data_IF_031183744332
#
_entry.id   IF_031183744332
#
_cell.length_a   1.000
_cell.length_b   1.000
_cell.length_c   1.000
_cell.angle_alpha   90.00
_cell.angle_beta   90.00
_cell.angle_gamma   90.00
#
_symmetry.space_group_name_H-M   'P 1'
#
loop_
_entity.id
_entity.type
_entity.pdbx_description
1 polymer ?
#
# COMPACT_ATOMS: atom_id res chain seq x y z
N UNK A 1 8.79 -2.82 7.24
CA UNK A 1 10.17 -3.29 7.80
C UNK A 1 9.98 -3.73 6.62
N UNK A 2 12.01 -3.56 5.73
CA UNK A 2 11.47 -3.85 4.54
C UNK A 2 12.43 -5.58 4.60
N UNK A 3 12.91 -5.98 3.69
CA UNK A 3 13.55 -7.19 3.89
C UNK A 3 14.28 -7.66 2.62
N UNK A 4 15.50 -6.70 2.92
CA UNK A 4 16.86 -7.02 2.37
C UNK A 4 17.69 -6.89 2.79
N UNK A 5 19.18 -7.59 2.76
CA UNK A 5 20.58 -7.92 3.30
C UNK A 5 20.89 -6.79 4.49
N UNK A 6 20.02 -5.74 4.31
CA UNK A 6 21.08 -4.53 5.56
C UNK A 6 20.17 -4.40 6.93
N UNK A 7 19.55 -5.70 6.65
CA UNK A 7 18.75 -5.86 8.04
C UNK A 7 19.31 -6.00 9.73
N UNK A 8 20.39 -6.32 10.03
CA UNK A 8 21.59 -6.13 10.74
C UNK A 8 21.78 -4.82 11.26
N UNK A 9 22.09 -3.61 9.98
CA UNK A 9 22.67 -2.56 10.38
C UNK A 9 21.66 -1.38 10.69
N UNK A 10 20.06 -1.98 9.93
CA UNK A 10 18.93 -1.20 10.52
C UNK A 10 18.74 -1.68 11.66
N UNK A 11 18.50 -2.61 11.96
CA UNK A 11 18.06 -3.28 13.21
C UNK A 11 19.37 -2.55 14.51
N UNK A 12 20.66 -2.65 14.40
CA UNK A 12 21.90 -2.56 15.28
C UNK A 12 21.43 -0.38 15.44
N UNK A 13 20.77 0.18 14.49
CA UNK A 13 20.74 1.39 14.42
C UNK A 13 19.47 1.83 14.60
N UNK A 14 18.07 1.30 14.45
CA UNK A 14 17.40 1.66 15.19
C UNK A 14 17.29 1.14 16.87
N UNK A 15 18.23 -0.13 17.52
CA UNK A 15 18.69 -0.21 18.99
C UNK A 15 19.50 0.89 19.44
N UNK A 16 20.18 1.45 18.18
CA UNK A 16 21.44 2.33 19.14
C UNK A 16 20.40 3.79 19.60
N UNK A 17 19.17 4.23 18.36
CA UNK A 17 18.07 5.40 18.82
C UNK A 17 17.27 4.51 20.29
N UNK A 18 16.78 3.78 20.01
CA UNK A 18 15.87 3.38 21.45
C UNK A 18 16.81 3.25 22.71
N UNK A 19 17.98 2.88 22.54
CA UNK A 19 19.16 3.09 23.76
C UNK A 19 19.85 4.47 24.16
N UNK A 20 19.13 5.40 23.02
CA UNK A 20 19.60 6.73 23.39
C UNK A 20 21.11 7.18 23.07
N UNK A 21 21.50 5.88 22.25
CA UNK A 21 23.10 6.09 22.43
C UNK A 21 23.30 6.86 20.70
N UNK A 22 22.54 6.82 20.08
CA UNK A 22 22.68 7.54 18.44
C UNK A 22 22.83 9.09 18.82
N UNK A 23 24.31 9.44 18.41
CA UNK A 23 24.98 10.37 18.94
C UNK A 23 23.83 11.58 17.15
N UNK A 24 22.67 12.51 17.90
CA UNK A 24 22.04 13.07 16.67
C UNK A 24 23.23 13.95 16.12
N UNK A 25 22.94 14.08 15.00
CA UNK A 25 24.38 15.00 14.25
C UNK A 25 24.17 16.52 14.49
N UNK A 26 22.74 17.04 14.67
CA UNK A 26 21.85 18.27 14.92
C UNK A 26 21.23 18.40 16.08
N UNK A 27 22.01 18.97 16.97
CA UNK A 27 20.80 19.32 18.22
C UNK A 27 20.24 20.82 17.09
N UNK A 28 19.21 20.06 17.09
CA UNK A 28 17.88 21.03 16.84
C UNK A 28 16.63 20.97 18.23
N UNK A 29 16.09 21.74 18.77
CA UNK A 29 14.95 21.41 19.82
C UNK A 29 13.84 20.43 19.87
N UNK A 30 14.31 19.72 18.75
CA UNK A 30 13.24 18.51 18.70
C UNK A 30 14.23 17.40 18.43
N UNK A 31 13.96 16.57 19.05
CA UNK A 31 14.67 14.99 19.07
C UNK A 31 14.88 14.36 17.69
N UNK A 32 15.51 14.66 16.55
CA UNK A 32 15.06 14.24 15.18
C UNK A 32 16.62 13.56 14.89
N UNK A 33 16.27 11.87 14.77
CA UNK A 33 16.77 11.41 14.10
C UNK A 33 17.13 11.31 12.75
N UNK A 34 18.09 11.61 12.11
CA UNK A 34 18.24 11.47 10.42
C UNK A 34 18.52 9.63 10.48
N UNK A 35 17.28 9.50 9.52
CA UNK A 35 17.57 8.28 8.42
C UNK A 35 18.63 8.44 7.53
N UNK A 36 19.54 7.66 7.90
CA UNK A 36 20.88 7.31 6.79
C UNK A 36 19.79 7.08 5.46
N UNK A 37 20.47 7.84 4.75
CA UNK A 37 20.55 7.90 3.38
C UNK A 37 20.24 6.41 2.21
N UNK A 38 21.13 5.78 2.83
CA UNK A 38 21.63 4.37 2.74
C UNK A 38 19.95 3.01 3.07
N UNK A 39 19.61 3.65 3.72
CA UNK A 39 18.17 3.05 4.22
C UNK A 39 16.85 3.40 3.42
N UNK A 40 17.24 4.47 2.35
CA UNK A 40 16.05 4.72 1.37
C UNK A 40 15.90 3.86 0.30
N UNK A 41 15.24 3.86 -0.32
CA UNK A 41 15.04 3.03 -1.05
C UNK A 41 14.82 3.62 -2.25
N UNK A 42 15.96 3.81 -3.08
CA UNK A 42 16.11 4.25 -4.29
C UNK A 42 16.00 3.83 -5.69
N UNK A 43 15.29 2.72 -5.54
CA UNK A 43 14.45 2.27 -6.89
C UNK A 43 13.09 1.65 -6.48
N UNK A 44 12.56 1.72 -7.81
CA UNK A 44 11.11 0.67 -7.49
C UNK A 44 11.22 -0.03 -6.55
N UNK A 45 10.14 0.37 -5.31
CA UNK A 45 10.15 -0.70 -4.35
C UNK A 45 9.01 -1.76 -4.30
N UNK A 46 8.01 -1.80 -6.10
CA UNK A 46 7.37 -2.81 -6.08
C UNK A 46 7.96 -3.91 -7.17
N UNK A 47 9.10 -3.54 -7.86
CA UNK A 47 9.86 -4.58 -8.72
C UNK A 47 11.11 -4.69 -7.32
N UNK A 48 11.31 -4.04 -6.65
CA UNK A 48 12.32 -4.67 -5.41
C UNK A 48 11.95 -5.41 -4.42
N UNK A 49 10.54 -5.53 -4.31
CA UNK A 49 9.32 -6.68 -3.44
C UNK A 49 8.98 -7.62 -4.19
N UNK A 50 8.43 -7.28 -5.10
CA UNK A 50 7.50 -8.35 -6.25
C UNK A 50 7.93 -8.82 -8.16
N UNK A 51 9.07 -7.92 -7.88
CA UNK A 51 9.99 -8.39 -9.81
C UNK A 51 9.93 -9.87 -9.75
N UNK A 52 10.17 -10.60 -8.85
CA UNK A 52 10.03 -12.38 -9.50
C UNK A 52 9.66 -12.79 -9.35
N UNK A 53 8.01 -12.09 -8.58
CA UNK A 53 6.63 -12.99 -9.53
C UNK A 53 5.50 -12.54 -10.26
N UNK A 54 6.51 -11.26 -10.84
CA UNK A 54 6.04 -10.79 -12.42
C UNK A 54 6.90 -11.61 -13.56
N UNK A 55 7.72 -12.43 -13.53
CA UNK A 55 8.71 -12.67 -13.99
C UNK A 55 8.31 -14.29 -14.75
N UNK A 56 7.40 -14.96 -13.49
CA UNK A 56 7.26 -16.41 -13.60
C UNK A 56 6.08 -16.33 -13.26
N UNK A 57 4.90 -15.47 -13.32
CA UNK A 57 3.33 -15.41 -12.84
C UNK A 57 3.04 -15.74 -11.77
N UNK A 58 3.75 -16.03 -10.82
CA UNK A 58 3.62 -16.86 -9.80
C UNK A 58 3.14 -15.99 -8.65
N UNK A 59 1.87 -16.09 -9.13
CA UNK A 59 0.35 -15.78 -8.12
C UNK A 59 0.94 -16.03 -6.84
N UNK A 60 0.70 -16.97 -5.95
CA UNK A 60 0.96 -17.64 -4.87
C UNK A 60 2.16 -17.03 -4.10
N UNK A 61 3.26 -16.72 -4.89
CA UNK A 61 4.39 -15.35 -3.86
C UNK A 61 4.03 -13.75 -3.82
N UNK A 62 3.29 -13.42 -4.91
CA UNK A 62 2.85 -12.26 -4.81
C UNK A 62 1.69 -12.14 -3.49
N UNK A 63 1.44 -13.28 -2.94
CA UNK A 63 0.08 -13.47 -2.01
C UNK A 63 0.84 -13.59 -0.72
N UNK A 64 2.17 -13.75 -0.33
CA UNK A 64 2.96 -14.03 0.71
C UNK A 64 3.71 -12.44 1.19
N UNK A 65 3.21 -11.31 0.26
CA UNK A 65 3.81 -10.31 0.54
C UNK A 65 2.90 -9.15 0.86
N UNK A 66 3.54 -7.80 1.02
CA UNK A 66 2.45 -6.78 1.24
C UNK A 66 3.56 -5.60 1.66
N UNK A 67 2.84 -4.32 0.92
CA UNK A 67 3.27 -3.11 0.75
C UNK A 67 2.61 -2.05 1.31
N UNK A 68 3.09 -1.71 2.98
CA UNK A 68 2.04 -0.92 3.60
C UNK A 68 2.26 0.27 3.63
N UNK A 69 0.87 0.99 3.60
CA UNK A 69 0.73 2.35 3.32
C UNK A 69 0.28 3.34 4.05
N UNK A 70 0.10 4.24 4.17
CA UNK A 70 -0.04 5.12 5.15
C UNK A 70 -1.59 5.82 5.01
N UNK A 71 -1.91 6.28 3.46
CA UNK A 71 -2.57 6.91 3.44
C UNK A 71 -3.29 5.80 2.18
N UNK A 72 -4.84 6.12 2.45
CA UNK A 72 -5.75 4.96 1.58
C UNK A 72 -5.58 5.23 -0.02
N UNK A 73 -5.47 6.41 -0.62
CA UNK A 73 -4.81 6.59 -1.55
C UNK A 73 -3.32 5.95 -2.73
N UNK A 74 -2.43 5.63 -1.56
CA UNK A 74 -1.59 5.50 -1.47
C UNK A 74 -1.51 3.73 -1.36
N UNK A 75 -2.06 3.63 -0.62
CA UNK A 75 -2.81 1.77 -1.14
C UNK A 75 -3.48 1.53 -2.56
N UNK A 76 -4.11 2.63 -2.95
CA UNK A 76 -4.99 2.17 -3.83
C UNK A 76 -4.12 2.06 -5.20
N UNK A 77 -3.18 3.05 -5.30
CA UNK A 77 -2.44 3.73 -6.16
C UNK A 77 -1.62 2.14 -5.63
N UNK A 78 -0.44 1.71 -5.30
CA UNK A 78 0.21 0.82 -5.12
C UNK A 78 -0.17 -0.79 -5.79
N UNK A 79 -1.81 -0.88 -5.38
CA UNK A 79 -2.60 -2.26 -5.43
C UNK A 79 -2.54 -2.13 -7.46
N UNK A 80 -2.92 -0.35 -7.79
CA UNK A 80 -3.43 -0.34 -9.12
C UNK A 80 -2.06 -0.63 -10.10
N UNK A 81 -0.81 -0.35 -9.64
CA UNK A 81 0.83 -0.32 -9.94
C UNK A 81 1.39 -2.14 -9.52
N UNK A 82 0.85 -2.69 -8.93
CA UNK A 82 1.30 -4.23 -8.82
C UNK A 82 0.02 -4.55 -9.79
N UNK A 83 -1.31 -4.39 -9.93
CA UNK A 83 -2.23 -5.16 -10.92
C UNK A 83 -1.73 -5.09 -12.46
N UNK A 84 -1.34 -3.46 -12.58
CA UNK A 84 -0.78 -3.37 -13.55
C UNK A 84 0.22 -4.06 -14.31
N UNK A 85 1.31 -4.60 -13.72
CA UNK A 85 2.79 -5.31 -13.97
C UNK A 85 2.34 -6.81 -14.21
N UNK A 86 1.29 -7.59 -13.34
CA UNK A 86 0.68 -8.62 -13.27
C UNK A 86 0.23 -9.13 -14.73
N UNK A 87 0.72 -10.51 -14.95
CA UNK A 87 0.34 -10.80 -16.84
C UNK A 87 -1.47 -11.09 -16.62
N UNK A 88 -1.66 -10.90 -17.73
CA UNK A 88 -3.49 -11.21 -18.04
C UNK A 88 -3.84 -10.09 -17.46
N UNK A 89 -5.31 -10.18 -18.33
CA UNK A 89 -5.92 -9.06 -18.88
C UNK A 89 -7.29 -8.84 -17.39
N UNK A 90 -6.88 -6.82 -17.34
CA UNK A 90 -7.66 -6.50 -16.66
C UNK A 90 -9.42 -6.21 -17.03
N UNK A 91 -10.31 -6.38 -15.82
CA UNK A 91 -11.38 -6.76 -15.94
C UNK A 91 -11.61 -5.22 -14.58
N UNK A 92 -12.38 -4.63 -14.99
CA UNK A 92 -13.02 -3.47 -14.55
C UNK A 92 -14.49 -3.54 -14.15
N UNK A 93 -14.81 -3.30 -13.17
CA UNK A 93 -16.41 -3.05 -12.39
C UNK A 93 -16.64 -1.76 -11.91
N UNK A 94 -17.63 -1.27 -12.29
CA UNK A 94 -18.16 -0.29 -11.90
C UNK A 94 -19.32 -0.42 -10.51
N UNK A 95 -19.29 0.17 -9.55
CA UNK A 95 -19.61 -0.14 -8.73
C UNK A 95 -21.20 1.20 -9.16
N UNK A 96 -22.30 0.67 -8.54
CA UNK A 96 -24.57 1.31 -8.69
C UNK A 96 -24.24 2.01 -7.30
N UNK A 97 -23.47 3.09 -7.31
CA UNK A 97 -23.66 3.52 -6.08
C UNK A 97 -25.19 4.76 -5.84
N UNK A 98 -26.07 4.47 -4.82
CA UNK A 98 -27.17 5.38 -4.77
C UNK A 98 -27.44 5.56 -3.28
N UNK A 99 -27.33 7.13 -3.10
CA UNK A 99 -27.84 7.61 -1.96
C UNK A 99 -29.40 7.64 -1.51
N UNK A 100 -29.76 7.91 -0.43
CA UNK A 100 -31.07 8.02 0.11
C UNK A 100 -31.54 9.38 -0.51
N UNK A 101 -33.38 8.86 -1.52
CA UNK A 101 -33.70 9.91 -2.19
C UNK A 101 -33.68 11.44 -1.81
N UNK A 102 -33.42 12.01 -0.79
CA UNK A 102 -33.56 12.93 0.03
C UNK A 102 -32.53 13.73 -0.19
N UNK A 103 -31.45 13.12 -0.04
CA UNK A 103 -29.93 13.93 -0.47
C UNK A 103 -29.54 13.26 -1.99
N UNK A 104 -30.14 12.50 -2.76
CA UNK A 104 -29.95 12.85 -4.38
C UNK A 104 -29.69 13.86 -4.69
N UNK A 105 -30.54 14.30 -5.25
CA UNK A 105 -30.56 15.73 -5.87
C UNK A 105 -29.48 16.64 -4.94
N UNK A 106 -29.11 16.64 -4.34
CA UNK A 106 -27.43 17.46 -3.29
C UNK A 106 -26.35 16.52 -3.93
N UNK A 107 -26.07 15.56 -4.17
CA UNK A 107 -24.35 15.34 -4.46
C UNK A 107 -24.77 14.71 -6.28
N UNK A 108 -23.81 15.26 -6.76
CA UNK A 108 -23.38 14.93 -8.06
C UNK A 108 -22.88 13.14 -7.70
N UNK A 109 -23.57 12.62 -8.96
CA UNK A 109 -23.03 11.06 -9.00
C UNK A 109 -21.44 11.11 -8.89
N UNK A 110 -21.06 12.06 -9.80
CA UNK A 110 -19.10 12.14 -10.32
C UNK A 110 -18.27 12.21 -8.51
N UNK A 111 -19.23 12.83 -7.42
CA UNK A 111 -19.24 13.41 -6.31
C UNK A 111 -19.34 11.90 -5.54
N UNK A 112 -20.08 11.03 -5.53
CA UNK A 112 -20.53 9.94 -5.29
C UNK A 112 -19.63 8.72 -5.20
N UNK A 113 -19.22 8.59 -6.77
CA UNK A 113 -18.69 8.09 -7.07
C UNK A 113 -16.80 8.08 -7.20
N UNK A 114 -16.62 9.08 -6.66
CA UNK A 114 -14.99 9.27 -5.89
C UNK A 114 -15.14 8.63 -4.48
N UNK A 115 -16.04 8.49 -3.68
CA UNK A 115 -16.00 8.41 -2.50
C UNK A 115 -15.35 7.00 -2.55
N UNK A 116 -14.84 6.56 -0.82
CA UNK A 116 -14.06 5.22 -0.75
C UNK A 116 -14.33 4.87 0.90
N UNK A 117 -15.80 4.79 0.77
CA UNK A 117 -15.84 4.45 1.66
C UNK A 117 -15.16 3.30 3.15
N UNK A 118 -15.52 2.97 4.43
CA UNK A 118 -14.72 2.11 5.14
C UNK A 118 -15.11 0.89 4.74
N UNK A 119 -14.65 -0.04 4.26
CA UNK A 119 -15.51 -1.50 4.13
C UNK A 119 -15.97 -1.78 3.27
N UNK A 120 -15.87 -1.43 1.94
CA UNK A 120 -16.61 -1.19 1.04
C UNK A 120 -15.38 -0.64 -0.38
N UNK A 121 -15.45 -2.36 -1.25
CA UNK A 121 -14.10 -1.45 -2.64
C UNK A 121 -14.68 0.10 -3.11
N UNK A 122 -13.75 0.63 -3.82
CA UNK A 122 -13.86 1.96 -4.24
C UNK A 122 -14.65 1.67 -5.87
N UNK A 123 -15.56 2.57 -6.38
CA UNK A 123 -16.66 2.48 -7.18
C UNK A 123 -16.05 2.03 -8.85
N UNK A 124 -14.50 2.01 -8.84
CA UNK A 124 -13.80 1.55 -9.78
C UNK A 124 -13.09 0.84 -9.55
N UNK A 125 -13.43 -0.41 -9.87
CA UNK A 125 -12.85 -1.86 -9.14
C UNK A 125 -12.00 -2.57 -10.40
N UNK A 126 -10.65 -2.95 -10.21
CA UNK A 126 -10.04 -3.71 -11.20
C UNK A 126 -9.36 -4.62 -10.88
N UNK A 127 -9.69 -5.72 -11.33
CA UNK A 127 -9.03 -7.11 -11.25
C UNK A 127 -7.74 -7.79 -12.46
N UNK A 128 -7.11 -8.64 -11.97
CA UNK A 128 -6.91 -9.68 -13.02
C UNK A 128 -7.32 -11.28 -12.53
N UNK A 129 -7.24 -12.47 -13.18
CA UNK A 129 -6.78 -13.23 -12.71
C UNK A 129 -5.74 -13.99 -11.88
N UNK A 130 -5.73 -14.45 -10.61
CA UNK A 130 -4.78 -14.55 -9.61
C UNK A 130 -4.74 -13.46 -9.02
N UNK A 131 -5.82 -12.26 -8.84
CA UNK A 131 -5.31 -11.27 -7.71
C UNK A 131 -6.55 -11.13 -6.81
N UNK A 132 -6.05 -11.81 -5.64
CA UNK A 132 -7.47 -11.53 -4.43
C UNK A 132 -7.61 -10.31 -3.51
N UNK A 133 -9.12 -9.94 -3.51
CA UNK A 133 -9.48 -8.77 -2.77
C UNK A 133 -9.72 -9.12 -1.57
N UNK A 134 -9.40 -8.63 -0.36
CA UNK A 134 -9.48 -8.51 1.21
C UNK A 134 -10.65 -7.38 1.09
N UNK A 135 -11.82 -7.40 1.90
CA UNK A 135 -12.84 -6.52 1.90
C UNK A 135 -13.04 -6.75 2.96
N UNK A 136 -12.37 -6.22 4.05
CA UNK A 136 -12.51 -6.23 5.70
C UNK A 136 -13.74 -4.59 6.04
N UNK A 137 -14.59 -5.79 6.69
CA UNK A 137 -15.49 -5.11 7.49
C UNK A 137 -15.39 -4.56 8.90
N UNK A 138 -14.25 -4.66 9.41
CA UNK A 138 -13.78 -4.39 10.76
C UNK A 138 -12.72 -3.56 10.72
N UNK A 139 -12.41 -2.61 12.01
CA UNK A 139 -11.79 -1.43 12.32
C UNK A 139 -10.35 -2.30 12.41
N UNK A 140 -9.64 -2.58 11.82
CA UNK A 140 -8.45 -2.05 12.11
C UNK A 140 -7.37 -2.37 10.61
N UNK A 141 -5.87 -1.67 10.81
CA UNK A 141 -5.73 -1.22 9.88
C UNK A 141 -5.48 -2.33 8.67
N UNK A 142 -5.80 -1.79 7.07
CA UNK A 142 -5.56 -1.56 6.10
C UNK A 142 -4.60 -3.52 5.88
N UNK A 143 -5.17 -3.68 4.64
CA UNK A 143 -5.15 -5.30 4.38
C UNK A 143 -5.11 -4.83 2.65
N UNK A 144 -4.02 -5.23 1.94
CA UNK A 144 -4.12 -4.66 0.60
C UNK A 144 -3.90 -5.50 0.08
N UNK A 145 -4.20 -6.00 -1.46
CA UNK A 145 -4.07 -7.15 -2.45
C UNK A 145 -2.76 -8.10 -1.83
N UNK A 146 -3.73 -9.14 -1.37
CA UNK A 146 -2.81 -10.95 -1.46
C UNK A 146 -3.03 -11.26 -2.73
N UNK A 147 -2.64 -11.11 -3.95
CA UNK A 147 -2.88 -12.54 -4.89
C UNK A 147 -3.36 -13.52 -4.90
#
# INVERSE_FOLDING_TARGET
MRVINCDKEFKQWLLKIGDGKYSIKFKMDNDIALLPTEFLSTVDRIMEIYGDCFDNNNVNKLCERFIPARKKNDVLNINNDILNRMQGDVREYLSVDSCQDDIKQMLPIEFLNSLTPNGLPPHKLRLKVGAAEIISGKQFGKVILIP
#
